data_IF_852960412355
#
_entry.id   IF_852960412355
#
_cell.length_a   1.000
_cell.length_b   1.000
_cell.length_c   1.000
_cell.angle_alpha   90.00
_cell.angle_beta   90.00
_cell.angle_gamma   90.00
#
_symmetry.space_group_name_H-M   'P 1'
#
loop_
_entity.id
_entity.type
_entity.pdbx_description
1 polymer ?
#
# COMPACT_ATOMS: atom_id res chain seq x y z
N UNK A 1 17.78 22.81 17.11
CA UNK A 1 17.83 22.05 18.17
C UNK A 1 16.93 20.78 18.23
N UNK A 2 17.41 19.87 17.94
CA UNK A 2 16.52 18.41 16.97
C UNK A 2 15.45 17.72 18.10
N UNK A 3 14.55 17.79 17.76
CA UNK A 3 13.43 17.33 18.94
C UNK A 3 12.95 15.86 17.95
N UNK A 4 12.59 14.78 19.46
CA UNK A 4 12.57 13.60 18.90
C UNK A 4 11.16 13.31 18.36
N UNK A 5 10.45 14.14 18.93
CA UNK A 5 8.86 13.83 18.57
C UNK A 5 8.47 14.11 17.18
N UNK A 6 9.11 14.28 16.58
CA UNK A 6 8.28 14.99 15.27
C UNK A 6 9.12 14.31 13.71
N UNK A 7 9.00 12.73 13.61
CA UNK A 7 9.79 12.24 12.07
C UNK A 7 9.78 12.85 11.29
N UNK A 8 8.69 13.81 10.74
CA UNK A 8 8.25 14.64 9.51
C UNK A 8 9.32 15.06 9.47
N UNK A 9 9.83 16.12 10.71
CA UNK A 9 10.95 17.59 10.28
C UNK A 9 12.61 16.00 10.20
N UNK A 10 12.85 15.23 10.68
CA UNK A 10 14.10 14.75 10.46
C UNK A 10 13.91 14.08 9.21
N UNK A 11 13.48 13.79 8.35
CA UNK A 11 13.31 13.33 7.16
C UNK A 11 13.84 14.48 5.93
N UNK A 12 12.75 15.43 6.15
CA UNK A 12 13.32 16.53 5.50
C UNK A 12 14.14 17.66 5.76
N UNK A 13 14.70 17.34 7.22
CA UNK A 13 16.23 17.92 7.65
C UNK A 13 17.24 17.43 6.98
N UNK A 14 16.95 16.07 7.08
CA UNK A 14 18.10 15.02 6.13
C UNK A 14 18.18 15.46 5.19
N UNK A 15 17.41 15.47 4.25
CA UNK A 15 17.38 16.34 2.57
C UNK A 15 18.07 17.42 2.49
N UNK A 16 17.69 18.40 3.26
CA UNK A 16 18.30 19.54 3.69
C UNK A 16 20.17 19.34 4.00
N UNK A 17 19.88 18.64 4.86
CA UNK A 17 21.65 19.01 5.11
C UNK A 17 22.58 17.90 3.99
N UNK A 18 22.06 16.80 3.48
CA UNK A 18 22.60 16.32 2.42
C UNK A 18 22.73 16.82 1.07
N UNK A 19 22.02 17.60 0.56
CA UNK A 19 21.86 18.71 -0.47
C UNK A 19 23.04 19.64 -0.34
N UNK A 20 23.20 20.15 0.94
CA UNK A 20 24.21 21.35 1.36
C UNK A 20 25.83 20.61 0.76
N UNK A 21 26.03 19.33 0.61
CA UNK A 21 27.53 18.61 0.01
C UNK A 21 27.34 18.17 -1.20
N UNK A 22 28.27 18.70 -2.13
CA UNK A 22 28.31 18.68 -3.56
C UNK A 22 28.48 17.10 -4.15
N UNK A 23 27.05 16.64 -3.39
CA UNK A 23 26.70 15.19 -3.77
C UNK A 23 25.86 15.07 -4.92
N UNK A 24 25.74 15.05 -6.06
CA UNK A 24 25.05 15.20 -7.31
C UNK A 24 23.96 14.57 -7.23
N UNK A 25 23.74 13.35 -6.24
CA UNK A 25 22.39 12.43 -6.16
C UNK A 25 22.16 11.96 -4.78
N UNK A 26 21.08 12.50 -4.19
CA UNK A 26 20.37 12.14 -2.76
C UNK A 26 19.53 11.42 -3.12
N UNK A 27 19.81 10.19 -2.19
CA UNK A 27 18.58 9.34 -1.93
C UNK A 27 17.90 9.22 -0.58
N UNK A 28 16.95 9.18 -0.32
CA UNK A 28 16.18 9.07 0.95
C UNK A 28 14.80 8.18 0.92
N UNK A 29 15.29 7.22 1.33
CA UNK A 29 14.31 5.82 1.82
C UNK A 29 13.89 5.41 2.96
N UNK A 30 12.31 4.99 3.44
CA UNK A 30 12.56 4.42 4.26
C UNK A 30 12.77 3.07 4.61
N UNK A 31 13.21 2.56 5.65
CA UNK A 31 14.20 1.62 6.52
C UNK A 31 13.37 0.78 6.19
N UNK A 32 12.13 0.13 5.60
CA UNK A 32 11.31 -0.80 4.96
C UNK A 32 11.41 -0.97 3.39
N UNK A 33 12.32 0.04 3.10
CA UNK A 33 12.55 -0.44 1.94
C UNK A 33 13.81 -0.97 1.12
N UNK A 34 13.75 -2.00 0.05
CA UNK A 34 14.60 -3.58 0.29
C UNK A 34 15.30 -2.84 -1.39
N UNK A 35 16.44 -2.86 -1.48
CA UNK A 35 17.11 -2.34 -2.56
C UNK A 35 17.69 -3.74 -3.42
N UNK A 36 16.73 -4.58 -4.25
CA UNK A 36 17.42 -5.60 -5.07
C UNK A 36 18.14 -5.27 -6.53
N UNK A 37 18.76 -4.17 -6.91
CA UNK A 37 19.14 -3.60 -7.96
C UNK A 37 20.14 -2.53 -7.60
N UNK A 38 20.49 -2.02 -8.71
CA UNK A 38 20.99 -0.55 -9.14
C UNK A 38 19.75 0.68 -9.93
N UNK A 39 18.92 0.97 -8.67
CA UNK A 39 17.86 1.98 -8.45
C UNK A 39 18.99 3.27 -8.76
N UNK A 40 20.12 3.40 -8.31
CA UNK A 40 20.34 4.89 -8.66
C UNK A 40 20.93 5.03 -10.16
N UNK A 41 21.43 3.80 -10.47
CA UNK A 41 21.95 3.72 -12.04
C UNK A 41 20.56 4.27 -13.08
N UNK A 42 19.46 3.65 -12.00
CA UNK A 42 18.07 3.70 -13.15
C UNK A 42 17.86 5.50 -13.22
N UNK A 43 18.01 5.94 -11.70
CA UNK A 43 17.81 7.25 -11.86
C UNK A 43 19.02 8.34 -12.55
N UNK A 44 19.77 8.21 -12.54
CA UNK A 44 21.04 9.09 -13.87
C UNK A 44 20.97 8.35 -14.93
N UNK A 45 20.75 7.45 -15.36
CA UNK A 45 20.39 7.11 -17.03
C UNK A 45 19.59 7.50 -17.51
N UNK A 46 17.93 7.00 -17.09
CA UNK A 46 16.92 7.25 -17.79
C UNK A 46 16.01 8.72 -17.71
N UNK A 47 16.97 9.48 -16.35
CA UNK A 47 15.97 10.85 -15.81
C UNK A 47 16.52 11.58 -15.95
N UNK A 48 17.77 12.19 -16.78
CA UNK A 48 18.71 13.17 -16.15
C UNK A 48 18.09 14.84 -16.02
N UNK A 49 16.75 14.80 -16.75
CA UNK A 49 16.57 16.17 -16.21
C UNK A 49 15.17 16.26 -15.30
N UNK A 50 14.81 15.11 -14.24
CA UNK A 50 14.16 15.27 -12.99
C UNK A 50 14.88 15.88 -12.03
N UNK A 51 14.40 16.82 -11.86
CA UNK A 51 14.54 17.63 -10.65
C UNK A 51 14.38 16.42 -9.10
N UNK A 52 13.20 16.26 -9.14
CA UNK A 52 13.37 14.79 -8.42
C UNK A 52 12.62 13.56 -8.81
N UNK A 53 12.56 12.63 -8.36
CA UNK A 53 12.05 11.54 -8.90
C UNK A 53 11.60 10.79 -7.58
N UNK A 54 10.28 11.04 -7.53
CA UNK A 54 9.44 9.94 -6.55
C UNK A 54 8.68 8.57 -6.57
N UNK A 55 8.36 7.43 -5.86
CA UNK A 55 7.72 6.76 -6.32
C UNK A 55 6.29 6.84 -5.88
N UNK A 56 5.40 5.71 -6.78
CA UNK A 56 4.10 6.17 -6.41
C UNK A 56 3.49 5.17 -5.85
N UNK A 57 2.18 5.43 -4.98
CA UNK A 57 1.34 4.65 -3.95
C UNK A 57 0.20 4.09 -4.76
N UNK A 58 0.32 4.87 -6.48
CA UNK A 58 -0.88 4.11 -7.32
C UNK A 58 -0.86 1.95 -6.99
N UNK A 59 -2.29 1.75 -7.38
CA UNK A 59 -2.08 0.13 -7.34
C UNK A 59 -2.26 -0.42 -8.66
N UNK A 60 -2.00 0.15 -9.81
CA UNK A 60 -1.87 -0.74 -11.02
C UNK A 60 -0.95 0.40 -11.65
N UNK A 61 0.08 -0.39 -12.50
CA UNK A 61 1.17 0.53 -13.33
C UNK A 61 -0.15 1.63 -14.53
N UNK A 62 0.84 2.30 -14.88
CA UNK A 62 0.44 3.06 -15.97
C UNK A 62 1.20 3.24 -16.87
N UNK A 63 2.18 2.30 -16.91
CA UNK A 63 3.06 1.86 -18.34
C UNK A 63 2.97 0.36 -18.22
N UNK A 64 3.42 -0.15 -19.30
CA UNK A 64 3.50 -1.98 -19.75
C UNK A 64 4.69 -2.67 -18.72
N UNK A 65 5.14 -3.23 -19.35
CA UNK A 65 5.71 -4.19 -18.24
C UNK A 65 7.20 -4.04 -19.01
N UNK A 66 7.39 -3.76 -20.13
CA UNK A 66 8.46 -3.62 -20.88
C UNK A 66 9.42 -2.22 -20.71
N UNK A 67 8.23 -1.76 -20.60
CA UNK A 67 8.50 0.16 -20.28
C UNK A 67 9.17 0.62 -19.03
N UNK A 68 10.43 0.88 -19.08
CA UNK A 68 11.22 1.31 -17.96
C UNK A 68 11.21 2.82 -17.95
N UNK A 69 10.87 3.77 -18.43
CA UNK A 69 10.06 5.01 -18.79
C UNK A 69 9.40 5.47 -16.90
N UNK A 70 9.58 6.66 -16.49
CA UNK A 70 8.87 6.90 -16.13
C UNK A 70 7.23 6.46 -15.76
N UNK A 71 6.21 6.41 -14.80
CA UNK A 71 4.70 6.66 -14.60
C UNK A 71 4.52 7.46 -16.09
N UNK A 72 3.26 7.23 -16.60
CA UNK A 72 2.51 8.86 -17.26
C UNK A 72 1.97 9.88 -16.23
N UNK A 73 2.32 11.02 -16.69
CA UNK A 73 1.33 11.95 -16.28
C UNK A 73 0.02 11.46 -16.01
N UNK A 74 -0.96 11.37 -15.41
CA UNK A 74 -2.63 10.97 -15.39
C UNK A 74 -2.89 11.67 -14.08
N UNK A 75 -4.07 11.39 -14.24
CA UNK A 75 -5.12 11.44 -12.65
C UNK A 75 -5.10 10.98 -11.51
N UNK A 76 -4.07 9.68 -11.73
CA UNK A 76 -4.02 8.76 -10.60
C UNK A 76 -2.76 9.27 -9.90
N UNK A 77 -2.05 9.90 -10.20
CA UNK A 77 -1.15 10.17 -9.55
C UNK A 77 -0.88 11.58 -8.80
N UNK A 78 -2.31 11.93 -8.47
CA UNK A 78 -3.34 12.62 -7.58
C UNK A 78 -3.60 11.93 -6.21
N UNK A 79 -3.02 12.63 -5.18
CA UNK A 79 -3.51 11.25 -4.30
C UNK A 79 -2.11 10.32 -3.97
N UNK A 80 -0.91 10.43 -4.86
CA UNK A 80 -0.11 9.00 -4.91
C UNK A 80 0.85 8.93 -5.32
N UNK A 81 1.40 10.31 -4.35
CA UNK A 81 2.97 10.56 -4.10
C UNK A 81 3.59 9.75 -2.99
N UNK A 82 4.46 9.23 -3.00
CA UNK A 82 4.85 7.89 -1.83
C UNK A 82 6.40 8.48 -1.64
N UNK A 83 6.22 9.21 -0.29
CA UNK A 83 7.65 10.04 0.21
C UNK A 83 8.50 8.66 1.41
N UNK A 84 8.28 7.42 1.04
CA UNK A 84 8.88 6.38 1.12
C UNK A 84 10.55 5.76 0.62
N UNK A 85 10.13 6.33 -0.77
CA UNK A 85 11.43 6.65 -1.90
C UNK A 85 11.33 7.79 -2.30
N UNK A 86 12.71 8.72 -1.99
CA UNK A 86 12.83 9.80 -2.97
C UNK A 86 14.09 10.04 -3.68
N UNK A 87 14.41 10.73 -4.43
CA UNK A 87 15.67 10.76 -5.55
C UNK A 87 15.52 12.25 -5.83
N UNK A 88 16.50 12.85 -5.18
CA UNK A 88 16.71 14.55 -5.32
C UNK A 88 18.20 14.72 -5.88
N UNK A 89 17.83 15.63 -6.98
CA UNK A 89 18.99 16.17 -7.51
C UNK A 89 19.53 17.02 -7.37
N UNK A 90 20.64 17.40 -7.04
CA UNK A 90 21.37 18.61 -6.42
C UNK A 90 21.40 19.41 -7.22
N UNK A 91 20.62 20.67 -7.05
CA UNK A 91 20.75 22.11 -8.04
C UNK A 91 19.86 22.75 -7.31
N UNK A 92 19.39 23.94 -7.69
CA UNK A 92 18.99 25.11 -7.10
C UNK A 92 17.17 25.09 -6.74
N UNK A 93 16.39 24.25 -7.46
CA UNK A 93 15.64 23.72 -7.68
C UNK A 93 14.63 23.10 -6.85
N UNK A 94 16.00 22.16 -6.63
CA UNK A 94 15.55 20.94 -5.75
C UNK A 94 15.85 21.80 -3.90
N UNK A 95 16.60 22.43 -3.81
CA UNK A 95 16.75 23.15 -2.43
C UNK A 95 15.71 24.10 -2.40
N UNK A 96 15.23 24.80 -2.86
CA UNK A 96 14.18 25.65 -2.91
C UNK A 96 12.80 24.53 -2.69
N UNK A 97 12.36 23.83 -3.12
CA UNK A 97 11.69 22.78 -2.87
C UNK A 97 11.83 21.95 -2.03
N UNK A 98 12.87 21.39 -1.27
CA UNK A 98 13.33 20.77 0.41
C UNK A 98 13.12 21.98 1.40
N UNK A 99 13.57 23.50 0.53
CA UNK A 99 13.22 24.53 2.08
C UNK A 99 11.79 24.76 2.09
N UNK A 100 10.90 24.90 1.30
CA UNK A 100 9.31 24.89 0.64
C UNK A 100 8.67 23.80 1.59
N UNK A 101 9.42 22.47 1.07
CA UNK A 101 8.54 21.39 1.93
C UNK A 101 8.84 21.34 3.65
N UNK A 102 10.05 21.51 3.31
CA UNK A 102 10.46 22.24 5.33
C UNK A 102 9.00 23.05 6.17
N UNK A 103 9.01 24.27 5.80
CA UNK A 103 8.30 25.11 5.80
C UNK A 103 6.66 24.67 6.03
N UNK A 104 6.39 24.36 5.32
CA UNK A 104 4.86 23.41 4.82
C UNK A 104 4.32 23.07 5.94
N UNK A 105 5.92 21.60 6.29
CA UNK A 105 5.25 20.45 6.66
C UNK A 105 5.53 21.26 8.50
N UNK A 106 6.42 22.39 8.80
CA UNK A 106 6.16 23.21 9.80
C UNK A 106 4.95 23.35 10.30
N UNK A 107 4.36 24.02 8.89
CA UNK A 107 2.93 25.27 9.44
C UNK A 107 2.12 24.11 9.29
N UNK A 108 1.70 23.24 8.39
CA UNK A 108 0.40 21.57 8.99
C UNK A 108 0.01 21.08 10.21
N UNK A 109 0.48 21.60 11.68
CA UNK A 109 1.02 21.00 12.67
C UNK A 109 0.10 20.05 12.54
N UNK A 110 0.73 18.38 12.99
CA UNK A 110 0.26 17.13 12.58
C UNK A 110 -0.16 16.32 11.32
N UNK A 111 0.13 17.01 10.30
CA UNK A 111 -0.32 16.53 9.13
C UNK A 111 0.96 15.68 8.56
N UNK A 112 1.12 14.46 8.57
CA UNK A 112 2.32 13.94 7.88
C UNK A 112 2.80 14.43 6.71
N UNK A 113 4.36 14.50 6.46
CA UNK A 113 4.91 15.50 5.89
C UNK A 113 4.87 14.82 4.25
N UNK A 114 4.58 13.53 4.04
CA UNK A 114 4.49 13.19 2.88
C UNK A 114 3.12 14.02 1.88
N UNK A 115 2.02 14.67 3.12
CA UNK A 115 0.98 15.21 2.72
C UNK A 115 1.60 16.48 2.38
N UNK A 116 1.99 17.51 2.86
CA UNK A 116 2.76 18.77 2.25
C UNK A 116 3.94 18.37 1.07
N UNK A 117 4.67 17.53 1.08
CA UNK A 117 5.07 17.05 -0.26
C UNK A 117 4.23 16.94 -1.55
N UNK A 118 3.33 16.35 -0.91
CA UNK A 118 2.50 15.99 -2.20
C UNK A 118 1.57 17.08 -3.02
N UNK A 119 1.09 18.07 -1.92
CA UNK A 119 0.23 19.43 -2.25
C UNK A 119 1.28 20.07 -2.86
N UNK A 120 2.41 20.67 -2.04
CA UNK A 120 3.66 21.45 -2.88
C UNK A 120 3.92 20.87 -4.54
N UNK A 121 4.42 19.34 -4.80
CA UNK A 121 4.96 18.90 -5.48
C UNK A 121 4.02 18.54 -6.80
N UNK A 122 2.59 19.04 -6.34
CA UNK A 122 1.98 18.67 -7.39
C UNK A 122 1.20 20.05 -7.40
N UNK A 123 1.34 21.44 -6.95
CA UNK A 123 0.99 22.54 -6.79
C UNK A 123 1.37 23.04 -8.68
N UNK A 124 0.23 23.83 -8.90
CA UNK A 124 0.32 24.22 -10.35
C UNK A 124 -0.11 23.31 -11.11
N UNK A 125 0.46 22.11 -11.45
CA UNK A 125 -0.21 21.01 -12.09
C UNK A 125 -1.42 20.48 -12.50
N UNK A 126 -1.86 20.55 -13.59
CA UNK A 126 -3.17 20.35 -14.10
C UNK A 126 -2.90 18.85 -14.71
N UNK A 127 -3.18 17.79 -14.36
CA UNK A 127 -3.57 16.66 -14.40
C UNK A 127 -4.66 16.31 -16.11
N UNK A 128 -3.89 15.43 -16.68
CA UNK A 128 -4.46 15.46 -18.39
C UNK A 128 -5.74 14.92 -17.82
N UNK A 129 -6.60 15.43 -18.78
CA UNK A 129 -8.19 14.68 -18.64
C UNK A 129 -8.33 13.56 -19.29
N UNK A 130 -8.99 12.03 -18.79
CA UNK A 130 -8.91 11.18 -18.89
C UNK A 130 -9.77 11.19 -20.20
N UNK A 131 -8.99 10.58 -21.79
CA UNK A 131 -10.30 10.51 -22.44
C UNK A 131 -11.82 9.43 -22.17
N UNK A 132 -13.16 10.25 -22.60
CA UNK A 132 -13.99 9.36 -22.01
C UNK A 132 -14.30 7.86 -22.72
N UNK A 133 -14.74 7.23 -21.49
CA UNK A 133 -14.83 5.65 -21.87
C UNK A 133 -15.18 5.45 -23.00
N UNK A 134 -14.72 4.44 -23.56
CA UNK A 134 -15.10 3.93 -25.06
C UNK A 134 -17.09 3.49 -25.25
N UNK A 135 -17.70 4.42 -25.56
CA UNK A 135 -19.45 4.01 -25.41
C UNK A 135 -19.37 2.55 -25.50
N UNK A 136 -20.61 1.90 -25.11
CA UNK A 136 -20.93 0.68 -24.78
C UNK A 136 -20.71 0.26 -26.25
N UNK A 137 -20.59 -0.52 -27.17
CA UNK A 137 -20.67 -1.00 -28.41
C UNK A 137 -22.21 -1.89 -27.54
N UNK A 138 -23.04 -1.51 -28.08
CA UNK A 138 -25.06 -2.31 -28.03
C UNK A 138 -24.26 -3.25 -29.19
N UNK A 139 -24.83 -4.31 -28.32
CA UNK A 139 -24.35 -5.52 -29.83
C UNK A 139 -25.62 -5.64 -30.75
N UNK A 140 -25.10 -5.49 -31.88
CA UNK A 140 -25.82 -5.36 -32.96
C UNK A 140 -26.48 -6.74 -33.26
N UNK A 141 -27.45 -7.43 -32.81
CA UNK A 141 -28.39 -8.31 -32.80
C UNK A 141 -28.07 -8.74 -34.50
N UNK A 142 -27.54 -9.45 -35.52
CA UNK A 142 -27.80 -9.59 -36.87
C UNK A 142 -29.03 -10.65 -36.90
N UNK A 143 -30.90 -9.55 -37.48
CA UNK A 143 -31.64 -10.04 -38.03
C UNK A 143 -32.75 -10.44 -37.01
N UNK A 144 -33.82 -9.64 -36.59
CA UNK A 144 -35.22 -9.74 -35.88
C UNK A 144 -35.98 -8.36 -36.70
N UNK A 145 -36.28 -8.72 -37.92
CA UNK A 145 -37.53 -8.09 -38.77
C UNK A 145 -38.90 -7.88 -37.51
N UNK A 146 -39.49 -7.17 -37.49
CA UNK A 146 -40.69 -6.97 -36.84
C UNK A 146 -41.16 -7.60 -35.88
N UNK A 147 -42.05 -7.10 -35.08
CA UNK A 147 -43.56 -6.34 -34.84
C UNK A 147 -43.81 -5.44 -33.82
N UNK A 148 -44.15 -4.70 -34.12
CA UNK A 148 -45.09 -4.15 -32.38
C UNK A 148 -45.94 -4.83 -31.69
N UNK A 149 -46.16 -5.17 -30.26
CA UNK A 149 -47.27 -5.34 -29.53
C UNK A 149 -46.65 -5.15 -28.33
N UNK A 150 -47.75 -4.48 -27.86
CA UNK A 150 -47.43 -3.79 -26.30
C UNK A 150 -48.76 -4.97 -25.61
N UNK A 151 -48.15 -5.46 -24.33
CA UNK A 151 -49.03 -5.93 -23.21
C UNK A 151 -47.59 -5.88 -21.53
N UNK A 152 -47.46 -5.37 -20.38
CA UNK A 152 -49.17 -5.16 -20.00
C UNK A 152 -48.94 -6.61 -19.43
N UNK A 153 -48.51 -6.53 -17.71
CA UNK A 153 -48.17 -7.21 -16.85
C UNK A 153 -47.38 -7.15 -15.70
N UNK A 154 -47.40 -6.58 -14.82
CA UNK A 154 -46.97 -6.35 -13.19
C UNK A 154 -47.67 -7.76 -13.07
N UNK A 155 -46.79 -8.34 -11.98
CA UNK A 155 -46.42 -9.55 -10.63
C UNK A 155 -45.41 -10.63 -11.03
N UNK A 156 -44.77 -10.58 -9.87
CA UNK A 156 -44.55 -10.94 -8.35
C UNK A 156 -43.87 -10.47 -7.77
N UNK A 157 -43.77 -9.84 -6.86
CA UNK A 157 -42.91 -9.47 -5.65
C UNK A 157 -43.17 -9.97 -3.91
N UNK A 158 -43.38 -11.28 -4.09
CA UNK A 158 -43.76 -12.16 -2.91
C UNK A 158 -42.83 -13.60 -3.19
N UNK A 159 -41.57 -13.64 -2.33
CA UNK A 159 -41.41 -14.71 -1.51
C UNK A 159 -39.83 -14.17 -1.40
N UNK A 160 -39.55 -13.95 0.01
CA UNK A 160 -38.69 -13.97 1.01
C UNK A 160 -38.35 -13.51 2.19
N UNK A 161 -39.79 -13.68 3.12
CA UNK A 161 -40.14 -13.90 4.87
C UNK A 161 -39.89 -15.38 4.38
N UNK A 162 -38.42 -16.25 5.44
CA UNK A 162 -38.08 -16.53 5.84
C UNK A 162 -37.52 -16.68 7.70
N UNK A 163 -38.71 -17.18 8.27
CA UNK A 163 -38.86 -17.47 10.19
C UNK A 163 -37.63 -17.33 10.51
N UNK A 164 -37.10 -16.59 11.06
CA UNK A 164 -36.08 -16.01 12.23
C UNK A 164 -36.54 -16.46 13.66
N UNK A 165 -37.49 -17.34 14.12
CA UNK A 165 -37.65 -18.04 15.14
C UNK A 165 -37.31 -19.41 15.30
N UNK A 166 -37.07 -19.87 14.30
CA UNK A 166 -36.52 -20.97 14.46
C UNK A 166 -34.81 -22.02 14.51
N UNK A 167 -34.04 -20.52 14.20
CA UNK A 167 -32.92 -20.86 15.18
C UNK A 167 -32.11 -20.51 16.72
N UNK A 168 -33.56 -20.56 17.35
CA UNK A 168 -33.11 -20.16 18.75
C UNK A 168 -33.01 -21.34 19.94
N UNK A 169 -33.56 -22.75 19.08
CA UNK A 169 -33.80 -23.85 19.98
C UNK A 169 -32.25 -24.86 19.96
N UNK A 170 -31.03 -24.62 19.54
CA UNK A 170 -30.01 -25.67 19.73
C UNK A 170 -28.80 -24.75 19.69
N UNK A 171 -28.75 -24.32 21.07
CA UNK A 171 -27.26 -24.12 21.70
C UNK A 171 -27.57 -24.31 23.63
N UNK A 172 -27.74 -25.34 24.19
CA UNK A 172 -27.09 -25.00 25.68
C UNK A 172 -25.89 -25.58 25.58
N UNK A 173 -25.00 -25.43 26.15
CA UNK A 173 -23.49 -25.78 26.79
C UNK A 173 -23.71 -26.79 27.67
N UNK A 174 -22.99 -28.29 27.27
CA UNK A 174 -22.28 -29.19 28.05
C UNK A 174 -21.14 -28.89 28.46
N UNK A 175 -21.41 -29.10 29.71
CA UNK A 175 -20.38 -29.05 30.93
C UNK A 175 -19.01 -29.42 30.75
N UNK A 176 -17.65 -29.24 31.00
CA UNK A 176 -16.86 -29.79 30.99
C UNK A 176 -16.43 -30.74 31.88
N UNK A 177 -16.12 -31.71 31.99
CA UNK A 177 -15.61 -32.78 33.32
C UNK A 177 -14.26 -31.83 33.39
N UNK A 178 -13.98 -32.10 34.92
CA UNK A 178 -12.97 -31.54 36.08
C UNK A 178 -11.81 -32.73 36.01
N UNK A 179 -10.72 -32.22 35.33
CA UNK A 179 -9.81 -33.44 35.97
C UNK A 179 -8.35 -32.25 36.66
N UNK A 180 -8.35 -33.63 37.57
CA UNK A 180 -7.44 -32.84 38.89
C UNK A 180 -6.22 -32.44 38.63
N UNK A 181 -5.43 -30.97 39.64
CA UNK A 181 -4.13 -30.89 39.64
C UNK A 181 -3.35 -32.03 40.34
N UNK A 182 -2.41 -31.89 40.01
CA UNK A 182 -1.32 -32.56 40.43
C UNK A 182 0.08 -31.92 40.11
N UNK A 183 0.22 -31.08 40.99
CA UNK A 183 1.68 -29.93 41.41
C UNK A 183 2.98 -30.55 41.74
N UNK A 184 3.97 -29.75 40.94
CA UNK A 184 5.21 -29.89 41.16
C UNK A 184 6.16 -28.69 40.38
N UNK A 185 6.91 -28.19 41.18
CA UNK A 185 7.57 -26.67 41.01
C UNK A 185 8.74 -26.24 39.65
N UNK A 186 8.30 -25.33 39.17
CA UNK A 186 9.36 -24.50 37.97
C UNK A 186 10.10 -23.99 38.59
N UNK A 187 11.36 -23.97 38.74
CA UNK A 187 12.80 -22.90 39.92
C UNK A 187 12.34 -21.55 38.89
N UNK A 188 12.96 -20.67 39.21
CA UNK A 188 12.98 -19.44 39.13
C UNK A 188 14.54 -19.02 39.10
N UNK A 189 14.93 -18.46 37.43
CA UNK A 189 16.31 -17.75 37.32
C UNK A 189 16.04 -16.52 36.26
N UNK A 190 16.40 -15.55 36.60
CA UNK A 190 16.29 -14.56 36.65
C UNK A 190 16.44 -13.70 35.41
N UNK A 191 15.51 -12.72 35.69
CA UNK A 191 15.41 -11.16 34.70
C UNK A 191 16.90 -10.71 34.56
N UNK A 192 17.45 -10.76 33.15
CA UNK A 192 18.43 -9.81 32.79
C UNK A 192 17.66 -8.76 32.07
N UNK A 193 17.82 -7.36 32.55
CA UNK A 193 17.12 -6.14 32.20
C UNK A 193 17.82 -5.75 30.56
N UNK A 194 17.15 -5.13 29.84
CA UNK A 194 17.65 -4.38 28.86
C UNK A 194 16.48 -3.04 29.11
N UNK A 195 17.03 -1.98 29.25
CA UNK A 195 16.31 -0.72 28.96
C UNK A 195 16.60 -0.63 27.91
N UNK A 196 15.39 -0.15 27.48
CA UNK A 196 14.77 0.38 25.52
C UNK A 196 13.90 1.17 25.39
N UNK A 197 14.10 2.31 25.43
CA UNK A 197 12.89 3.34 25.41
C UNK A 197 12.07 3.07 23.87
N UNK A 198 10.87 2.71 24.55
CA UNK A 198 9.80 2.97 23.55
C UNK A 198 9.78 4.47 22.85
N UNK A 199 10.43 4.62 21.55
CA UNK A 199 9.79 5.86 21.23
C UNK A 199 8.82 5.66 19.53
N UNK A 200 8.02 6.40 20.03
CA UNK A 200 6.70 6.02 18.63
C UNK A 200 7.14 6.05 17.39
N UNK A 201 6.53 5.42 16.33
CA UNK A 201 6.05 5.47 14.90
C UNK A 201 4.70 5.77 14.86
N UNK A 202 4.35 6.58 14.21
CA UNK A 202 3.19 6.88 13.89
C UNK A 202 3.14 7.95 12.62
N UNK A 203 2.75 6.37 11.69
CA UNK A 203 2.59 6.63 10.04
C UNK A 203 1.38 5.21 9.30
N UNK A 204 0.77 5.31 9.91
CA UNK A 204 -0.42 4.75 9.23
C UNK A 204 -1.98 4.57 9.60
N UNK A 205 -2.51 5.41 9.16
CA UNK A 205 -4.07 5.26 8.40
C UNK A 205 -4.65 6.84 8.04
N UNK A 206 -5.08 6.99 6.80
CA UNK A 206 -5.76 7.83 6.17
C UNK A 206 -6.53 7.16 5.11
N UNK A 207 -7.74 6.19 6.12
CA UNK A 207 -9.15 6.10 5.16
C UNK A 207 -9.92 5.98 6.73
N UNK A 208 -10.83 6.98 6.41
CA UNK A 208 -12.23 7.05 7.61
C UNK A 208 -13.44 7.13 6.55
N UNK A 209 -14.39 6.16 5.82
CA UNK A 209 -15.23 5.98 5.44
C UNK A 209 -16.45 6.97 6.22
N UNK A 210 -17.22 7.71 6.02
CA UNK A 210 -18.31 8.71 6.40
C UNK A 210 -19.44 7.82 7.49
N UNK A 211 -18.79 7.77 8.67
CA UNK A 211 -20.40 7.20 9.62
C UNK A 211 -21.81 8.01 9.72
N UNK A 212 -22.99 6.98 8.98
CA UNK A 212 -23.93 7.84 9.14
C UNK A 212 -24.48 8.30 10.86
N UNK A 213 -25.04 9.47 10.95
CA UNK A 213 -25.21 9.80 11.91
C UNK A 213 -26.25 9.14 12.66
N UNK A 214 -26.63 9.23 13.78
CA UNK A 214 -27.37 8.70 14.91
C UNK A 214 -28.17 9.62 15.19
N UNK A 215 -30.28 10.08 14.86
CA UNK A 215 -30.57 10.81 15.67
C UNK A 215 -30.82 11.29 16.82
N UNK A 216 -30.69 12.00 17.69
CA UNK A 216 -31.51 12.59 18.74
C UNK A 216 -30.82 12.58 20.08
N UNK A 217 -29.75 13.33 19.82
CA UNK A 217 -29.96 14.32 21.43
C UNK A 217 -28.89 15.91 21.80
N UNK A 218 -29.88 16.78 22.06
CA UNK A 218 -29.55 18.46 22.05
C UNK A 218 -29.02 17.71 23.37
N UNK A 219 -27.36 18.67 23.59
CA UNK A 219 -27.36 19.12 25.08
C UNK A 219 -26.36 20.45 24.79
N UNK A 220 -27.38 21.67 25.94
CA UNK A 220 -26.87 22.99 26.09
C UNK A 220 -25.23 23.44 25.91
N UNK A 221 -24.64 24.69 25.33
CA UNK A 221 -23.95 25.57 26.48
C UNK A 221 -22.79 25.26 26.76
N UNK A 222 -21.56 24.91 25.87
CA UNK A 222 -20.08 25.09 26.46
C UNK A 222 -18.95 25.32 25.77
N UNK A 223 -19.19 26.47 25.18
CA UNK A 223 -17.85 26.81 23.99
C UNK A 223 -16.65 26.70 24.88
N UNK A 224 -16.05 25.81 25.16
CA UNK A 224 -14.62 25.54 24.67
C UNK A 224 -13.93 25.79 23.59
N UNK A 225 -12.61 26.89 23.82
CA UNK A 225 -11.74 27.22 23.20
C UNK A 225 -11.54 25.72 22.56
N UNK A 226 -12.03 25.98 20.68
CA UNK A 226 -11.85 25.07 19.85
C UNK A 226 -10.15 25.42 19.92
N UNK A 227 -9.39 24.27 19.49
CA UNK A 227 -7.96 24.45 19.35
C UNK A 227 -7.59 25.37 18.08
N UNK A 228 -7.23 25.87 17.38
CA UNK A 228 -6.34 26.61 16.66
C UNK A 228 -6.51 25.86 15.00
N UNK A 229 -7.14 25.72 14.33
CA UNK A 229 -7.11 25.16 13.00
C UNK A 229 -5.95 25.28 12.86
N UNK A 230 -5.10 23.88 12.32
CA UNK A 230 -3.96 23.71 12.19
C UNK A 230 -4.14 24.78 10.37
N UNK A 231 -3.00 25.66 10.84
CA UNK A 231 -2.81 26.76 9.60
C UNK A 231 -2.39 26.35 8.58
N UNK A 232 -3.33 25.85 6.98
CA UNK A 232 -2.37 25.47 5.94
C UNK A 232 -1.70 26.27 5.29
N UNK A 233 -0.75 26.06 4.78
CA UNK A 233 0.41 26.85 4.29
C UNK A 233 -0.29 26.94 2.79
N UNK A 234 0.40 28.57 2.25
CA UNK A 234 0.86 28.70 0.43
C UNK A 234 1.37 28.12 0.04
N UNK A 235 0.78 27.18 -0.56
CA UNK A 235 2.03 26.48 -2.24
C UNK A 235 2.32 27.55 -3.26
N UNK A 236 1.63 28.42 -3.84
CA UNK A 236 1.66 29.67 -4.38
C UNK A 236 2.98 30.74 -3.96
N UNK A 237 2.20 31.12 -2.63
CA UNK A 237 3.43 31.89 -1.93
C UNK A 237 4.75 31.21 -1.70
N UNK A 238 4.69 30.05 -1.58
CA UNK A 238 6.05 29.27 -0.79
C UNK A 238 7.01 29.38 -2.28
N UNK A 239 6.20 28.78 -3.38
CA UNK A 239 6.96 28.69 -5.14
C UNK A 239 7.51 29.78 -5.53
N UNK A 240 6.44 31.23 -5.00
CA UNK A 240 6.81 32.76 -5.80
C UNK A 240 8.48 33.20 -4.68
N UNK A 241 8.33 32.80 -3.26
CA UNK A 241 9.45 32.99 -2.71
C UNK A 241 10.65 32.54 -2.93
N UNK A 242 11.04 31.43 -3.56
CA UNK A 242 12.08 30.70 -4.00
C UNK A 242 12.56 31.72 -5.52
N UNK A 243 11.57 32.77 -6.12
CA UNK A 243 12.45 33.29 -7.32
C UNK A 243 12.82 32.64 -8.42
N UNK A 244 12.96 31.23 -8.56
CA UNK A 244 13.34 30.35 -9.29
C UNK A 244 12.25 30.96 -10.82
N UNK A 245 12.69 30.77 -11.60
CA UNK A 245 12.02 30.95 -13.34
C UNK A 245 11.05 29.21 -13.21
N UNK A 246 9.71 29.51 -14.01
CA UNK A 246 9.27 28.81 -14.63
C UNK A 246 9.81 27.78 -15.66
N UNK A 247 9.41 26.40 -15.58
CA UNK A 247 10.20 25.53 -16.14
C UNK A 247 8.90 24.66 -16.99
N UNK A 248 9.48 23.96 -18.15
CA UNK A 248 8.82 23.12 -18.86
C UNK A 248 9.39 22.31 -19.30
N UNK A 249 8.24 20.98 -18.99
CA UNK A 249 9.19 19.20 -19.03
C UNK A 249 9.64 18.99 -20.73
N UNK A 250 10.65 18.53 -20.60
CA UNK A 250 10.66 18.25 -21.84
C UNK A 250 10.26 17.43 -22.62
N UNK A 251 9.54 17.14 -23.79
CA UNK A 251 8.81 16.50 -24.79
C UNK A 251 9.31 14.82 -24.71
N UNK A 252 8.26 14.07 -24.21
CA UNK A 252 8.45 12.80 -24.06
C UNK A 252 8.90 12.46 -22.76
N UNK A 253 9.41 12.86 -21.75
CA UNK A 253 9.90 12.35 -20.29
C UNK A 253 8.95 12.40 -19.45
N UNK A 254 8.04 12.25 -19.44
CA UNK A 254 6.54 11.70 -18.49
C UNK A 254 6.84 12.63 -16.96
N UNK A 255 8.12 13.97 -17.43
CA UNK A 255 7.79 14.72 -16.47
C UNK A 255 6.96 15.45 -16.17
N UNK A 256 6.59 15.75 -14.75
CA UNK A 256 5.54 16.82 -14.41
C UNK A 256 6.31 18.19 -13.90
N UNK A 257 5.55 19.39 -14.24
CA UNK A 257 6.53 20.75 -14.06
C UNK A 257 5.32 21.20 -12.98
N UNK A 258 5.58 20.75 -11.40
CA UNK A 258 5.47 20.68 -10.32
C UNK A 258 5.85 22.06 -9.77
N UNK A 259 5.22 22.43 -8.49
CA UNK A 259 5.58 23.69 -7.50
C UNK A 259 5.75 25.06 -7.83
N UNK A 260 4.45 25.11 -8.92
CA UNK A 260 3.45 26.50 -9.77
C UNK A 260 4.96 26.52 -10.44
N UNK A 261 4.89 25.23 -11.80
CA UNK A 261 5.75 25.07 -12.68
C UNK A 261 7.39 24.98 -12.34
N UNK A 262 7.60 25.47 -10.82
CA UNK A 262 9.31 25.76 -10.99
C UNK A 262 10.38 24.41 -10.66
N UNK A 263 9.62 23.13 -10.56
CA UNK A 263 10.03 21.79 -10.14
C UNK A 263 10.00 21.02 -11.18
N UNK A 264 10.88 19.70 -11.86
CA UNK A 264 10.16 18.59 -12.73
C UNK A 264 10.90 17.53 -11.93
N UNK A 265 9.66 17.13 -11.35
CA UNK A 265 8.86 15.84 -10.81
C UNK A 265 8.89 14.51 -11.80
N UNK A 266 9.35 13.37 -11.55
CA UNK A 266 8.92 12.26 -12.24
C UNK A 266 8.49 10.95 -10.82
N UNK A 267 8.00 10.47 -11.52
CA UNK A 267 7.16 9.07 -10.23
C UNK A 267 7.70 8.06 -11.27
N UNK A 268 8.52 7.38 -10.49
CA UNK A 268 9.08 5.89 -10.63
C UNK A 268 7.91 4.99 -11.47
N UNK A 269 7.94 4.13 -12.03
CA UNK A 269 7.21 3.29 -12.66
C UNK A 269 7.37 1.63 -11.74
N UNK A 270 6.02 1.30 -11.27
CA UNK A 270 5.33 0.59 -10.69
C UNK A 270 6.32 -0.69 -10.48
N UNK A 271 6.57 -1.36 -12.02
CA UNK A 271 7.32 -2.71 -12.30
C UNK A 271 8.72 -2.63 -11.77
N UNK A 272 9.30 -1.84 -11.94
CA UNK A 272 10.82 -1.35 -11.16
C UNK A 272 10.97 -0.93 -9.74
N UNK A 273 10.01 -0.51 -9.24
CA UNK A 273 9.65 0.46 -8.23
C UNK A 273 8.40 -0.06 -6.83
N UNK A 274 8.21 -1.12 -7.22
CA UNK A 274 6.66 -1.76 -6.64
C UNK A 274 6.37 -1.90 -5.33
N UNK A 275 5.20 -0.82 -4.71
CA UNK A 275 4.85 -0.92 -3.09
C UNK A 275 4.54 -2.44 -2.90
N UNK A 276 3.75 -2.25 -1.61
CA UNK A 276 3.62 -3.66 -1.06
C UNK A 276 2.39 -4.28 -1.63
N UNK A 277 1.61 -3.34 -1.76
CA UNK A 277 0.20 -3.49 -3.04
C UNK A 277 0.72 -4.53 -4.05
N UNK A 278 1.57 -4.04 -4.88
CA UNK A 278 2.12 -4.22 -6.50
C UNK A 278 2.99 -6.14 -6.03
N UNK A 279 4.00 -5.34 -5.15
CA UNK A 279 4.89 -7.12 -4.78
C UNK A 279 4.04 -8.03 -4.44
N UNK A 280 3.29 -7.93 -3.37
CA UNK A 280 3.15 -9.10 -2.19
C UNK A 280 1.53 -9.81 -2.91
N UNK A 281 0.67 -8.59 -2.91
CA UNK A 281 -0.53 -8.79 -3.26
C UNK A 281 -1.05 -9.12 -4.80
N UNK A 282 -0.44 -8.55 -5.88
CA UNK A 282 -0.92 -8.71 -7.05
C UNK A 282 0.56 -9.45 -8.19
N UNK A 283 1.59 -9.53 -6.97
CA UNK A 283 2.71 -10.16 -7.49
C UNK A 283 3.29 -9.35 -9.17
N UNK A 284 3.46 -8.86 -9.76
CA UNK A 284 3.61 -8.38 -11.01
C UNK A 284 4.65 -8.87 -11.68
N UNK A 285 6.02 -8.89 -10.37
CA UNK A 285 6.98 -9.01 -10.34
C UNK A 285 7.26 -10.73 -10.87
N UNK A 286 6.28 -11.31 -10.90
CA UNK A 286 6.29 -12.93 -11.05
C UNK A 286 5.47 -13.06 -12.82
N UNK A 287 5.17 -12.05 -13.49
CA UNK A 287 4.27 -12.29 -14.46
C UNK A 287 5.25 -12.79 -15.61
N UNK A 288 5.09 -13.21 -16.50
CA UNK A 288 5.84 -13.39 -17.89
C UNK A 288 6.53 -11.97 -18.39
N UNK A 289 7.83 -11.83 -18.81
CA UNK A 289 8.43 -10.71 -19.05
C UNK A 289 8.24 -9.65 -17.95
N UNK A 290 7.95 -9.74 -17.07
CA UNK A 290 7.54 -8.52 -15.93
C UNK A 290 9.44 -8.40 -15.86
N UNK A 291 9.63 -7.02 -15.62
CA UNK A 291 11.42 -6.64 -15.23
C UNK A 291 11.62 -7.34 -13.81
N UNK A 292 12.82 -7.57 -13.13
CA UNK A 292 13.32 -7.69 -12.01
C UNK A 292 12.94 -6.25 -11.30
N UNK A 293 11.94 -6.42 -9.95
CA UNK A 293 12.26 -4.95 -9.14
C UNK A 293 13.85 -4.68 -8.67
N UNK A 294 13.73 -2.87 -8.93
CA UNK A 294 15.11 -2.53 -8.08
C UNK A 294 15.07 -2.70 -7.05
N UNK A 295 13.76 -1.74 -6.61
CA UNK A 295 13.51 -1.24 -5.40
C UNK A 295 12.13 -1.86 -4.23
N UNK A 296 11.89 -2.81 -3.62
CA UNK A 296 10.82 -2.98 -2.80
C UNK A 296 10.44 -2.31 -1.80
N UNK A 297 9.48 -1.53 -2.01
CA UNK A 297 8.52 -0.91 -0.92
C UNK A 297 7.32 -1.50 0.09
N UNK A 298 7.57 -1.44 1.00
CA UNK A 298 6.76 -2.06 1.92
C UNK A 298 5.37 -1.43 2.26
N UNK A 299 5.03 -0.09 1.97
CA UNK A 299 3.62 0.14 1.20
C UNK A 299 2.61 -0.13 0.91
N UNK A 300 1.64 0.18 1.56
CA UNK A 300 0.26 -0.12 1.67
C UNK A 300 0.48 -2.10 2.05
N UNK A 301 0.93 -2.38 3.05
CA UNK A 301 0.73 -3.72 3.42
C UNK A 301 0.16 -3.67 4.88
N UNK A 302 -0.96 -4.70 5.49
CA UNK A 302 -1.64 -4.38 6.24
C UNK A 302 -1.56 -5.27 7.55
N UNK A 303 -1.11 -4.67 8.41
CA UNK A 303 -1.06 -4.92 10.01
C UNK A 303 0.40 -4.19 10.44
N UNK A 304 1.04 -3.13 10.13
CA UNK A 304 1.75 -2.02 10.43
C UNK A 304 2.86 -2.93 10.30
N UNK A 305 4.24 -2.51 11.30
CA UNK A 305 5.26 -3.02 11.21
C UNK A 305 5.65 -4.75 11.30
N UNK A 306 4.86 -5.36 12.21
CA UNK A 306 5.18 -6.54 12.54
C UNK A 306 4.68 -7.63 11.03
N UNK A 307 3.58 -7.00 10.13
CA UNK A 307 3.22 -7.28 9.03
C UNK A 307 4.04 -7.44 7.90
N UNK A 308 4.65 -5.89 8.30
CA UNK A 308 6.24 -5.69 6.68
C UNK A 308 7.29 -6.41 6.83
N UNK A 309 7.11 -6.66 8.26
CA UNK A 309 8.53 -7.66 8.65
C UNK A 309 8.18 -9.13 8.35
N UNK A 310 7.13 -9.74 8.52
CA UNK A 310 6.83 -10.62 7.62
C UNK A 310 6.89 -10.69 6.00
N UNK A 311 6.03 -10.14 6.03
CA UNK A 311 6.28 -10.23 4.22
C UNK A 311 7.90 -10.30 3.80
N UNK A 312 8.50 -9.31 4.11
CA UNK A 312 10.19 -9.32 3.80
C UNK A 312 10.50 -10.69 3.99
N UNK A 313 9.92 -11.47 4.96
CA UNK A 313 10.77 -12.75 5.44
C UNK A 313 10.12 -13.94 4.87
N UNK A 314 8.64 -13.93 4.27
CA UNK A 314 8.16 -14.16 3.26
C UNK A 314 8.94 -14.38 1.82
N UNK A 315 9.10 -13.26 1.76
CA UNK A 315 9.67 -13.16 0.50
C UNK A 315 10.77 -13.05 0.51
N UNK A 316 11.88 -13.55 1.57
CA UNK A 316 13.66 -13.70 1.86
C UNK A 316 13.92 -12.59 1.47
N UNK A 317 13.40 -11.36 1.55
CA UNK A 317 14.46 -10.48 1.61
C UNK A 317 15.08 -9.61 2.65
N UNK A 318 14.98 -10.10 3.97
CA UNK A 318 15.63 -10.30 5.09
C UNK A 318 16.61 -11.48 5.16
N UNK A 319 17.87 -11.25 5.58
CA UNK A 319 18.76 -11.42 5.76
C UNK A 319 19.27 -12.29 6.96
N UNK A 320 17.82 -13.05 7.21
CA UNK A 320 17.73 -13.57 8.50
C UNK A 320 18.68 -14.87 8.84
N UNK A 321 19.45 -15.62 9.27
CA UNK A 321 19.91 -16.77 9.56
C UNK A 321 19.03 -18.13 9.10
N UNK A 322 19.84 -18.87 8.80
CA UNK A 322 19.27 -20.78 8.38
C UNK A 322 18.53 -20.71 9.57
N UNK A 323 18.85 -20.85 10.96
CA UNK A 323 18.64 -21.16 12.42
C UNK A 323 17.50 -19.80 12.39
N UNK A 324 16.83 -19.27 12.10
CA UNK A 324 15.25 -18.58 11.26
C UNK A 324 14.65 -19.14 10.95
N UNK A 325 14.84 -20.07 9.67
CA UNK A 325 14.11 -20.24 8.77
C UNK A 325 13.92 -22.06 8.89
N UNK A 326 14.71 -22.64 9.69
CA UNK A 326 14.94 -23.65 10.20
C UNK A 326 15.42 -24.28 11.95
N UNK A 327 15.08 -25.12 12.13
CA UNK A 327 15.49 -25.65 13.55
C UNK A 327 16.79 -25.94 13.35
N UNK A 328 17.38 -25.64 14.06
CA UNK A 328 19.24 -26.47 14.27
C UNK A 328 18.98 -27.93 14.80
N UNK A 329 18.20 -28.04 15.42
CA UNK A 329 17.82 -29.72 16.08
C UNK A 329 17.60 -30.54 15.10
N UNK A 330 15.96 -30.17 14.91
CA UNK A 330 15.65 -31.08 13.76
C UNK A 330 15.96 -31.07 11.95
N UNK A 331 16.93 -30.06 11.64
CA UNK A 331 16.68 -29.40 10.41
C UNK A 331 15.71 -29.12 9.69
N UNK A 332 14.38 -29.43 10.28
CA UNK A 332 12.99 -28.97 9.43
C UNK A 332 12.62 -27.61 9.27
N UNK A 333 12.15 -27.19 8.60
CA UNK A 333 11.48 -25.82 8.48
C UNK A 333 10.60 -25.43 9.83
N UNK A 334 10.49 -24.33 10.17
CA UNK A 334 9.77 -23.41 11.27
C UNK A 334 8.23 -23.18 10.29
N UNK A 335 8.48 -22.55 9.62
CA UNK A 335 7.34 -21.99 8.82
C UNK A 335 6.94 -23.08 7.39
N UNK A 336 5.97 -23.18 7.54
CA UNK A 336 5.02 -23.79 5.72
C UNK A 336 4.45 -22.54 5.11
N UNK A 337 4.68 -22.19 4.24
CA UNK A 337 3.67 -21.30 3.27
C UNK A 337 2.99 -22.06 2.07
N UNK A 338 1.66 -21.75 1.98
CA UNK A 338 0.82 -22.50 1.18
C UNK A 338 0.33 -21.74 -0.09
N UNK A 339 1.12 -21.55 -1.31
CA UNK A 339 0.23 -21.56 -2.96
C UNK A 339 -0.99 -21.68 -2.50
N UNK A 340 -2.09 -20.71 -2.22
CA UNK A 340 -3.70 -21.06 -2.33
C UNK A 340 -3.93 -20.15 -3.76
N UNK A 341 -4.34 -21.81 -4.93
CA UNK A 341 -4.92 -21.28 -6.17
C UNK A 341 -6.24 -20.16 -5.67
N UNK A 342 -6.28 -19.61 -6.69
CA UNK A 342 -7.40 -18.62 -6.32
C UNK A 342 -8.70 -19.81 -6.86
N UNK A 343 -9.89 -19.21 -5.95
CA UNK A 343 -10.23 -20.56 -5.66
C UNK A 343 -11.50 -20.41 -7.31
N UNK A 344 -11.40 -21.01 -8.57
CA UNK A 344 -11.58 -20.94 -10.20
C UNK A 344 -13.40 -19.90 -9.71
N UNK A 345 -14.00 -19.92 -8.88
CA UNK A 345 -15.26 -19.72 -8.78
C UNK A 345 -15.72 -18.36 -8.02
N UNK A 346 -14.38 -17.83 -7.57
CA UNK A 346 -14.42 -16.97 -6.94
C UNK A 346 -13.06 -15.69 -7.39
N UNK A 347 -12.89 -14.89 -8.67
CA UNK A 347 -12.54 -14.08 -9.13
C UNK A 347 -12.19 -13.04 -8.46
N UNK A 348 -10.93 -12.39 -7.61
CA UNK A 348 -10.63 -11.12 -7.13
C UNK A 348 -11.59 -9.66 -7.40
N UNK A 349 -12.23 -9.62 -8.77
CA UNK A 349 -13.04 -8.50 -9.13
C UNK A 349 -13.41 -8.01 -8.17
N UNK A 350 -14.50 -8.25 -7.25
CA UNK A 350 -15.61 -7.80 -6.36
C UNK A 350 -15.03 -7.73 -5.11
N UNK A 351 -14.19 -8.61 -4.37
CA UNK A 351 -14.18 -8.74 -2.84
C UNK A 351 -14.87 -7.79 -2.45
N UNK A 352 -14.46 -6.62 -2.01
CA UNK A 352 -14.47 -5.10 -1.65
C UNK A 352 -16.66 -4.90 -1.63
N UNK A 353 -17.06 -5.56 -2.92
CA UNK A 353 -18.59 -5.94 -3.16
C UNK A 353 -19.21 -6.28 -2.33
N UNK A 354 -18.81 -7.85 -2.36
CA UNK A 354 -19.42 -8.97 -1.91
C UNK A 354 -20.18 -9.17 -0.41
N UNK A 355 -21.41 -9.25 -0.60
CA UNK A 355 -21.85 -9.17 0.84
C UNK A 355 -21.11 -10.12 2.19
N UNK A 356 -21.05 -9.80 3.13
CA UNK A 356 -20.36 -10.18 4.18
C UNK A 356 -20.50 -11.97 4.33
N UNK A 357 -21.64 -12.02 4.08
CA UNK A 357 -21.65 -13.86 4.29
C UNK A 357 -20.84 -14.55 2.88
N UNK A 358 -20.60 -13.79 1.65
CA UNK A 358 -20.10 -14.23 0.28
C UNK A 358 -18.15 -14.09 1.10
N UNK A 359 -17.84 -13.01 1.67
CA UNK A 359 -16.53 -12.88 2.41
C UNK A 359 -16.17 -13.99 3.12
N UNK A 360 -17.46 -14.23 4.21
CA UNK A 360 -16.98 -15.11 4.91
C UNK A 360 -16.69 -16.65 4.71
N UNK A 361 -17.49 -17.10 3.06
CA UNK A 361 -17.13 -18.26 2.62
C UNK A 361 -16.57 -18.36 1.45
N UNK A 362 -15.84 -17.05 1.00
CA UNK A 362 -14.62 -17.09 0.71
C UNK A 362 -13.12 -17.44 1.61
N UNK A 363 -13.41 -16.66 2.58
CA UNK A 363 -12.25 -16.70 3.43
C UNK A 363 -12.01 -18.39 4.14
N UNK A 364 -13.30 -18.77 4.30
CA UNK A 364 -13.42 -20.06 4.77
C UNK A 364 -13.15 -21.30 3.53
N UNK A 365 -13.36 -20.91 2.80
CA UNK A 365 -12.67 -22.43 1.43
C UNK A 365 -10.79 -21.52 1.60
N UNK A 366 -10.34 -20.74 1.97
CA UNK A 366 -9.49 -19.75 1.62
C UNK A 366 -8.61 -21.14 3.19
N UNK A 367 -9.18 -21.08 4.06
CA UNK A 367 -8.73 -22.03 5.40
C UNK A 367 -8.78 -22.97 5.10
N UNK A 368 -9.92 -23.71 4.71
CA UNK A 368 -9.94 -25.32 3.86
C UNK A 368 -9.02 -25.45 3.12
N UNK A 369 -8.78 -24.86 2.19
CA UNK A 369 -7.33 -25.28 0.99
C UNK A 369 -6.34 -25.30 1.99
N UNK A 370 -5.90 -24.34 2.68
CA UNK A 370 -4.86 -24.08 3.21
C UNK A 370 -4.26 -25.34 4.60
N UNK A 371 -5.56 -25.68 5.20
CA UNK A 371 -5.85 -27.04 6.31
C UNK A 371 -5.49 -28.31 5.07
N UNK A 372 -6.03 -28.46 4.21
CA UNK A 372 -6.06 -29.76 3.13
C UNK A 372 -4.57 -29.74 2.85
N UNK A 373 -4.08 -28.44 2.36
CA UNK A 373 -2.62 -28.85 1.96
C UNK A 373 -1.64 -29.07 3.17
N UNK A 374 -1.83 -28.78 4.17
CA UNK A 374 -0.96 -28.71 5.12
C UNK A 374 -1.16 -30.26 5.78
N UNK A 375 -2.54 -30.90 5.37
CA UNK A 375 -2.60 -32.29 5.91
C UNK A 375 -1.87 -33.19 4.79
N UNK A 376 -2.02 -33.20 3.75
CA UNK A 376 -1.57 -33.49 2.60
C UNK A 376 0.29 -33.18 2.05
N UNK A 377 0.65 -32.73 3.26
CA UNK A 377 2.40 -32.27 3.24
C UNK A 377 2.42 -33.67 4.64
N UNK A 378 1.77 -33.38 5.87
CA UNK A 378 2.39 -34.13 6.80
C UNK A 378 2.06 -36.04 6.31
N UNK A 379 1.00 -36.17 5.71
CA UNK A 379 1.27 -37.34 4.92
C UNK A 379 2.09 -38.01 4.02
N UNK A 380 3.20 -37.27 3.55
CA UNK A 380 4.15 -37.41 2.37
C UNK A 380 3.35 -37.34 1.09
N UNK A 381 2.42 -37.01 1.25
CA UNK A 381 1.50 -37.19 -0.44
C UNK A 381 2.02 -35.88 -1.12
N UNK A 382 2.38 -36.37 -2.35
CA UNK A 382 3.16 -35.39 -3.01
C UNK A 382 2.20 -34.74 -4.23
N UNK A 383 1.74 -33.03 -4.27
CA UNK A 383 0.37 -32.59 -5.24
C UNK A 383 0.76 -33.15 -6.23
N UNK A 384 -0.73 -33.17 -6.79
CA UNK A 384 -1.14 -33.72 -7.90
C UNK A 384 -0.64 -33.28 -9.40
N UNK A 385 -0.41 -34.22 -10.04
CA UNK A 385 0.37 -33.66 -11.30
C UNK A 385 -0.42 -32.53 -12.43
N UNK A 386 -0.60 -31.55 -12.44
CA UNK A 386 -0.83 -30.98 -13.68
C UNK A 386 -2.24 -30.45 -13.43
N UNK A 387 -2.49 -28.80 -13.52
CA UNK A 387 -3.57 -28.10 -13.56
C UNK A 387 -3.98 -27.13 -12.77
N UNK A 388 -3.06 -27.54 -11.81
CA UNK A 388 -3.56 -26.38 -10.67
C UNK A 388 -2.24 -27.08 -9.61
N UNK A 389 -1.13 -25.89 -10.21
CA UNK A 389 0.24 -25.71 -9.43
C UNK A 389 0.32 -25.44 -7.72
N UNK A 390 0.16 -26.41 -6.92
CA UNK A 390 0.21 -26.53 -5.73
C UNK A 390 2.01 -26.54 -5.26
N UNK A 391 2.36 -25.49 -4.95
CA UNK A 391 4.21 -24.82 -4.57
C UNK A 391 3.73 -24.79 -2.70
N UNK A 392 3.98 -25.97 -2.35
CA UNK A 392 4.76 -25.97 -1.12
C UNK A 392 6.03 -24.99 -1.14
N UNK A 393 6.52 -24.24 -0.74
CA UNK A 393 7.78 -23.68 -0.18
C UNK A 393 8.32 -23.78 0.79
N UNK A 394 8.76 -24.86 0.81
CA UNK A 394 9.27 -25.19 2.27
C UNK A 394 10.58 -24.35 2.09
N UNK A 395 10.61 -23.16 2.98
CA UNK A 395 11.73 -21.82 2.69
C UNK A 395 12.84 -22.37 2.08
N UNK A 396 13.26 -21.97 1.04
CA UNK A 396 14.98 -22.66 0.23
C UNK A 396 16.08 -21.28 0.64
#
# INVERSE_FOLDING_TARGET
MYRRDQPARQRVGLARALLKYDIPLVVISDCDGVWLGDGLAYAQRAHAAADVLVAGAHLAPGAAANDSGLEPPSGRLVGALDTGLLILRNNPRTHAFVDAWGSAAEAGAGEPDAHAFQELALSGWTPPTPPPPPRPRVPRHPGGSGTEAQAGGEEDAEDLEMDLAALAQHTRPRAAPASAAAAAPAAAVPSAGVQGGAAAAAAAAGARAPAAKPAGRTPDGGGGPTAPEPQRFNATALAEASGLPQVTPPNGTRLMAGFQGRLLVGVLPLWLFPNGHVHWVQRLHELPGAPRPLVVRTTHVFGGLPAKRHRLREAQLFADGRDYYYSPESKAPKYVSFDIPLSPDLAPGDFAHLPLAKMRAYHTKGLQLQLEQFWQVRKGRRPPARGASWRVRVGM
#
